data_IF_930650345846
#
_entry.id   IF_930650345846
#
_cell.length_a   1.000
_cell.length_b   1.000
_cell.length_c   1.000
_cell.angle_alpha   90.00
_cell.angle_beta   90.00
_cell.angle_gamma   90.00
#
_symmetry.space_group_name_H-M   'P 1'
#
loop_
_entity.id
_entity.type
_entity.pdbx_description
1 polymer ?
#
# COMPACT_ATOMS: atom_id res chain seq x y z
N UNK A 1 -23.71 -11.80 -6.92
CA UNK A 1 -22.21 -11.13 -6.75
C UNK A 1 -23.34 -10.35 -5.06
N UNK A 2 -21.98 -10.64 -4.13
CA UNK A 2 -22.02 -9.94 -2.89
C UNK A 2 -21.46 -8.11 -2.36
N UNK A 3 -22.51 -7.50 -2.43
CA UNK A 3 -22.41 -6.11 -2.48
C UNK A 3 -22.19 -5.72 -0.77
N UNK A 4 -21.79 -6.60 0.07
CA UNK A 4 -21.41 -6.19 1.31
C UNK A 4 -20.05 -5.35 2.11
N UNK A 5 -21.06 -4.28 2.51
CA UNK A 5 -19.72 -3.24 2.82
C UNK A 5 -20.04 -3.28 4.15
N UNK A 6 -19.16 -4.61 5.44
CA UNK A 6 -19.65 -4.32 6.96
C UNK A 6 -18.88 -3.00 7.43
N UNK A 7 -18.02 -3.08 7.12
CA UNK A 7 -16.85 -1.74 7.72
C UNK A 7 -17.02 -0.24 7.68
N UNK A 8 -18.08 0.14 6.51
CA UNK A 8 -18.48 1.50 6.28
C UNK A 8 -17.82 2.30 5.50
N UNK A 9 -16.63 1.28 5.00
CA UNK A 9 -15.68 2.33 4.13
C UNK A 9 -14.95 2.01 2.57
N UNK A 10 -16.45 1.51 2.31
CA UNK A 10 -16.49 1.22 0.73
C UNK A 10 -15.55 -0.09 -0.14
N UNK A 11 -15.57 -0.68 1.19
CA UNK A 11 -14.50 -2.20 0.93
C UNK A 11 -15.65 -3.32 1.16
N UNK A 12 -16.14 -3.51 -0.50
CA UNK A 12 -17.10 -4.73 -1.29
C UNK A 12 -16.04 -6.11 -1.64
N UNK A 13 -15.59 -6.73 -0.44
CA UNK A 13 -14.81 -7.97 -0.65
C UNK A 13 -15.04 -9.27 -1.76
N UNK A 14 -16.89 -9.09 -1.61
CA UNK A 14 -17.96 -10.40 -2.28
C UNK A 14 -18.32 -9.58 -3.44
N UNK A 15 -17.87 -8.66 -3.86
CA UNK A 15 -17.89 -8.18 -5.66
C UNK A 15 -16.74 -8.33 -6.59
N UNK A 16 -16.96 -8.96 -7.08
CA UNK A 16 -15.90 -9.40 -8.67
C UNK A 16 -14.80 -9.72 -7.70
N UNK A 17 -13.37 -9.79 -8.21
CA UNK A 17 -12.35 -10.14 -7.87
C UNK A 17 -11.58 -9.30 -8.14
N UNK A 18 -10.56 -9.03 -7.51
CA UNK A 18 -9.59 -7.85 -7.94
C UNK A 18 -8.30 -8.67 -7.46
N UNK A 19 -6.85 -8.36 -8.51
CA UNK A 19 -5.93 -8.81 -8.10
C UNK A 19 -4.61 -7.91 -7.04
N UNK A 20 -3.73 -8.56 -6.70
CA UNK A 20 -3.45 -9.68 -6.37
C UNK A 20 -4.47 -10.26 -4.95
N UNK A 21 -4.86 -11.44 -5.07
CA UNK A 21 -5.58 -12.29 -3.89
C UNK A 21 -6.26 -11.77 -3.08
N UNK A 22 -7.54 -10.78 -4.29
CA UNK A 22 -8.81 -10.11 -3.88
C UNK A 22 -8.26 -8.97 -2.53
N UNK A 23 -7.12 -8.44 -2.63
CA UNK A 23 -6.95 -7.09 -2.00
C UNK A 23 -7.11 -6.15 -2.56
N UNK A 24 -8.18 -5.62 -1.86
CA UNK A 24 -8.64 -3.65 -2.62
C UNK A 24 -7.91 -2.90 -2.59
N UNK A 25 -6.85 -2.93 -1.16
CA UNK A 25 -6.14 -1.77 -0.97
C UNK A 25 -4.72 -2.26 -0.96
N UNK A 26 -3.84 -1.60 -1.79
CA UNK A 26 -2.41 -2.01 -1.61
C UNK A 26 -1.62 -1.81 -0.46
N UNK A 27 -0.42 -2.12 -0.14
CA UNK A 27 0.10 -1.85 0.70
C UNK A 27 -0.55 -1.39 2.13
N UNK A 28 -1.60 -1.97 2.35
CA UNK A 28 -2.65 -1.83 3.38
C UNK A 28 -1.73 -2.27 4.63
N UNK A 29 -0.65 -2.49 5.40
CA UNK A 29 -0.20 -2.90 6.39
C UNK A 29 0.75 -1.43 6.40
N UNK A 30 0.66 -0.46 5.42
CA UNK A 30 1.18 0.71 6.05
C UNK A 30 0.02 2.08 6.96
N UNK A 31 -1.35 1.10 7.20
CA UNK A 31 -2.33 1.80 7.30
C UNK A 31 -2.36 1.80 8.69
N UNK A 32 -1.09 1.26 9.20
CA UNK A 32 -0.64 1.28 10.84
C UNK A 32 0.35 1.57 10.89
N UNK A 33 0.80 1.85 12.50
CA UNK A 33 2.12 2.15 12.78
C UNK A 33 3.42 0.72 12.68
N UNK A 34 4.02 1.08 13.42
CA UNK A 34 4.76 -0.45 13.79
C UNK A 34 4.68 -1.35 14.58
N UNK A 35 4.12 -0.73 15.52
CA UNK A 35 3.33 -1.13 16.84
C UNK A 35 1.64 -1.89 16.29
N UNK A 36 1.47 -1.57 15.14
CA UNK A 36 0.20 -2.56 14.52
C UNK A 36 -1.16 -1.22 15.05
N UNK A 37 -0.69 -0.47 15.60
CA UNK A 37 -2.18 0.93 15.74
C UNK A 37 -2.40 1.42 14.19
N UNK A 38 -3.67 1.79 14.38
CA UNK A 38 -4.31 2.12 12.70
C UNK A 38 -4.02 3.47 13.40
N UNK A 39 -3.18 4.41 12.20
CA UNK A 39 -3.39 5.81 12.14
C UNK A 39 -4.38 6.34 12.21
N UNK A 40 -5.26 6.49 12.03
CA UNK A 40 -6.62 6.73 12.31
C UNK A 40 -7.53 5.09 12.19
N UNK A 41 -8.25 4.98 13.87
CA UNK A 41 -8.98 4.56 14.18
C UNK A 41 -10.35 3.71 13.41
N UNK A 42 -10.81 5.06 13.08
CA UNK A 42 -12.00 5.04 12.12
C UNK A 42 -11.87 4.15 10.75
N UNK A 43 -10.85 4.35 10.56
CA UNK A 43 -10.23 3.93 8.91
C UNK A 43 -9.17 2.49 9.20
N UNK A 44 -9.57 1.69 10.03
CA UNK A 44 -8.67 0.89 10.45
C UNK A 44 -8.83 -0.64 9.78
N UNK A 45 -7.80 -0.96 8.53
CA UNK A 45 -8.05 -1.49 7.51
C UNK A 45 -7.37 -2.86 8.10
N UNK A 46 -6.47 -3.41 8.43
CA UNK A 46 -5.77 -4.29 9.27
C UNK A 46 -5.61 -4.22 10.50
N UNK A 47 -5.45 -5.31 11.47
CA UNK A 47 -5.53 -5.41 12.90
C UNK A 47 -4.30 -6.84 13.10
N UNK A 48 -3.52 -6.56 14.17
CA UNK A 48 -3.27 -7.76 14.67
C UNK A 48 -4.00 -8.41 15.34
N UNK A 49 -4.25 -9.80 15.03
CA UNK A 49 -4.51 -11.27 15.90
C UNK A 49 -3.89 -11.63 16.44
N UNK A 50 -2.52 -12.04 17.22
CA UNK A 50 -1.71 -12.69 17.94
C UNK A 50 -0.99 -13.85 16.63
N UNK A 51 -1.01 -13.70 15.57
CA UNK A 51 -0.22 -14.18 14.60
C UNK A 51 -0.80 -14.43 13.27
N UNK A 52 -1.29 -13.91 13.02
CA UNK A 52 -2.12 -13.28 11.39
C UNK A 52 -2.57 -11.85 11.62
N UNK A 53 -2.72 -10.63 10.28
CA UNK A 53 -3.22 -9.31 10.37
C UNK A 53 -4.28 -9.91 10.05
N UNK A 54 -5.45 -9.74 10.08
CA UNK A 54 -6.73 -9.63 9.36
C UNK A 54 -7.30 -8.28 9.82
N UNK A 55 -8.92 -8.13 9.16
CA UNK A 55 -9.24 -6.61 9.19
C UNK A 55 -10.52 -6.41 8.53
N UNK A 56 -10.63 -5.06 7.54
CA UNK A 56 -12.10 -4.95 6.67
C UNK A 56 -11.38 -5.14 4.96
N UNK A 57 -10.00 -5.79 4.86
CA UNK A 57 -9.05 -5.71 3.98
C UNK A 57 -8.48 -7.25 3.83
N UNK A 58 -8.37 -7.33 2.76
CA UNK A 58 -7.10 -9.12 2.62
C UNK A 58 -5.63 -8.30 3.08
N UNK A 59 -4.70 -9.03 3.83
CA UNK A 59 -3.73 -8.27 4.09
C UNK A 59 -2.57 -8.03 2.67
N UNK A 60 -2.09 -7.10 2.40
CA UNK A 60 -0.97 -7.01 1.48
C UNK A 60 0.37 -7.19 2.16
N UNK A 61 0.53 -7.81 2.94
CA UNK A 61 1.87 -8.43 3.89
C UNK A 61 1.86 -10.18 4.10
N UNK A 62 2.86 -9.93 4.64
CA UNK A 62 3.51 -11.09 4.94
C UNK A 62 2.45 -11.63 6.72
N UNK A 63 2.98 -12.53 7.54
CA UNK A 63 2.42 -12.84 8.82
C UNK A 63 3.18 -12.23 9.86
N UNK A 64 4.06 -11.69 9.44
CA UNK A 64 4.81 -10.88 10.33
C UNK A 64 5.00 -10.15 11.43
N UNK A 65 4.80 -10.21 12.56
CA UNK A 65 4.49 -9.85 13.92
C UNK A 65 4.76 -8.04 13.63
N UNK A 66 4.16 -7.37 14.23
CA UNK A 66 4.02 -5.79 14.79
C UNK A 66 5.61 -5.83 15.23
N UNK A 67 6.76 -5.14 15.03
CA UNK A 67 7.79 -4.81 15.77
C UNK A 67 9.42 -5.48 14.63
N UNK A 68 9.00 -6.38 14.01
CA UNK A 68 9.89 -7.17 13.52
C UNK A 68 10.52 -6.67 12.19
N UNK A 69 10.69 -5.31 12.31
CA UNK A 69 11.36 -4.56 11.50
C UNK A 69 11.42 -5.08 9.52
N UNK A 70 10.33 -5.97 9.62
CA UNK A 70 9.75 -6.27 7.76
C UNK A 70 8.80 -4.99 7.65
N UNK A 71 8.95 -4.33 6.32
CA UNK A 71 8.60 -3.27 5.48
C UNK A 71 7.39 -3.53 4.94
N UNK A 72 6.31 -2.42 5.16
CA UNK A 72 5.40 -2.93 3.98
C UNK A 72 4.86 -3.22 2.77
N UNK A 73 6.11 -2.72 2.34
CA UNK A 73 6.54 -2.72 0.66
C UNK A 73 6.87 -4.39 -0.27
N UNK A 74 5.92 -5.04 0.08
CA UNK A 74 6.60 -6.62 0.02
C UNK A 74 7.38 -6.56 -1.30
N UNK A 75 6.65 -6.14 -2.77
CA UNK A 75 7.40 -6.75 -3.65
C UNK A 75 9.05 -5.79 -3.90
N UNK A 76 9.36 -4.79 -2.72
CA UNK A 76 10.59 -4.27 -2.65
C UNK A 76 11.57 -5.20 -2.13
N UNK A 77 12.59 -5.28 -2.96
CA UNK A 77 13.71 -5.59 -2.18
C UNK A 77 14.33 -5.10 -0.05
N UNK A 78 13.44 -4.30 0.19
CA UNK A 78 14.35 -3.55 1.50
C UNK A 78 13.10 -3.16 2.01
N UNK A 79 11.35 -3.83 1.28
CA UNK A 79 10.54 -3.68 2.18
C UNK A 79 9.96 -1.79 2.49
N UNK A 80 10.33 -1.52 1.56
CA UNK A 80 10.58 0.49 1.74
C UNK A 80 9.42 0.83 0.23
N UNK A 81 8.52 2.25 0.26
CA UNK A 81 8.89 3.12 -0.78
C UNK A 81 9.91 3.50 -0.74
N UNK A 82 10.05 3.87 -2.30
CA UNK A 82 11.34 4.51 -2.27
C UNK A 82 10.79 6.16 -2.90
N UNK A 83 11.47 7.25 -1.90
CA UNK A 83 11.67 8.50 -2.29
C UNK A 83 13.11 8.88 -3.51
N UNK A 84 13.95 8.45 -3.12
CA UNK A 84 15.03 8.52 -3.89
C UNK A 84 15.35 6.95 -4.65
N UNK A 85 14.55 6.84 -5.99
CA UNK A 85 14.55 5.62 -6.82
C UNK A 85 15.69 4.87 -7.23
N UNK A 86 16.74 5.16 -6.66
CA UNK A 86 17.92 4.23 -6.92
C UNK A 86 18.84 4.65 -8.33
N UNK A 87 18.80 3.23 -8.95
CA UNK A 87 19.38 3.09 -10.17
C UNK A 87 17.71 2.49 -11.58
N UNK A 88 16.84 3.10 -10.31
CA UNK A 88 15.64 2.59 -11.36
C UNK A 88 14.76 3.39 -12.29
N UNK A 89 15.23 4.21 -12.42
CA UNK A 89 15.11 5.38 -13.57
C UNK A 89 15.87 6.03 -14.58
N UNK A 90 15.49 5.80 -15.60
CA UNK A 90 16.56 6.51 -16.85
C UNK A 90 17.19 7.77 -16.75
N UNK A 91 16.21 8.57 -15.99
CA UNK A 91 16.50 10.10 -16.38
C UNK A 91 16.93 10.46 -14.60
N UNK A 92 17.15 9.93 -13.56
CA UNK A 92 17.59 10.45 -12.52
C UNK A 92 16.36 9.48 -11.08
N UNK A 93 17.23 9.53 -9.99
CA UNK A 93 16.37 8.94 -8.67
C UNK A 93 15.46 9.70 -8.49
N UNK A 94 15.73 11.06 -9.03
CA UNK A 94 14.20 12.45 -8.40
C UNK A 94 13.52 12.77 -9.60
N UNK A 95 12.69 13.41 -9.12
CA UNK A 95 11.97 13.99 -10.39
C UNK A 95 12.25 15.45 -10.85
N UNK A 96 12.32 16.10 -11.71
CA UNK A 96 12.81 17.26 -11.99
C UNK A 96 12.30 17.43 -13.58
N UNK A 97 11.98 18.71 -13.40
CA UNK A 97 11.21 19.56 -14.59
C UNK A 97 12.09 19.75 -15.67
N UNK A 98 11.42 19.03 -16.73
CA UNK A 98 11.40 19.21 -18.44
C UNK A 98 10.65 19.75 -19.35
N UNK A 99 10.93 20.91 -19.89
CA UNK A 99 10.05 21.20 -21.54
C UNK A 99 9.76 19.98 -22.07
N UNK A 100 8.44 19.66 -22.91
CA UNK A 100 8.10 19.02 -23.68
C UNK A 100 8.89 19.36 -25.11
N UNK A 101 9.33 17.90 -25.79
CA UNK A 101 10.31 18.34 -26.63
C UNK A 101 10.15 19.37 -27.94
N UNK A 102 9.17 19.50 -27.98
CA UNK A 102 8.21 20.94 -28.77
C UNK A 102 7.76 21.96 -27.29
N UNK A 103 8.92 22.34 -27.02
CA UNK A 103 7.91 23.79 -26.37
C UNK A 103 7.89 25.12 -26.96
N UNK A 104 6.71 25.60 -26.39
CA UNK A 104 6.65 27.20 -26.96
C UNK A 104 7.41 28.21 -26.48
N UNK A 105 8.25 27.79 -25.03
CA UNK A 105 8.68 29.11 -24.25
C UNK A 105 10.44 29.22 -24.85
N UNK A 106 10.55 27.95 -25.87
CA UNK A 106 12.32 28.37 -26.31
C UNK A 106 12.23 29.44 -27.60
N UNK A 107 11.87 30.04 -28.17
CA UNK A 107 11.85 31.23 -29.09
C UNK A 107 12.74 32.02 -28.47
#
# INVERSE_FOLDING_TARGET
RDNADPSGLGNTLGWAWAWPLNRRILYNRASADPQGNPWDPKRQLLKWEGGKWAGWDIPDYSAAAPGSDVGPFIMQPEGMGRLFAIDKMAEGPFPEHYEPFETPLGT
#
